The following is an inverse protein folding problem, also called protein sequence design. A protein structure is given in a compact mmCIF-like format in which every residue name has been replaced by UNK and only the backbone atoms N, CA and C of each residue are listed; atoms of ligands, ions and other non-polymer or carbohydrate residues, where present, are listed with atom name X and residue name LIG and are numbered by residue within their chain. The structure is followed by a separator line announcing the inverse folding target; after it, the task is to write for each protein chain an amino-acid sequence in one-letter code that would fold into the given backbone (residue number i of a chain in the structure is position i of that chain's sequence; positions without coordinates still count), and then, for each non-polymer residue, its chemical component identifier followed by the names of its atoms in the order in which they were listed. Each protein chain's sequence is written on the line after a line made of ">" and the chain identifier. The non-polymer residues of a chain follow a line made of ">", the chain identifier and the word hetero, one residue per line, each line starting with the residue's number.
data_IF_364372634830
#
_entry.id   IF_364372634830
#
_cell.length_a   1.000
_cell.length_b   1.000
_cell.length_c   1.000
_cell.angle_alpha   90.00
_cell.angle_beta   90.00
_cell.angle_gamma   90.00
#
_symmetry.space_group_name_H-M   'P 1'
#
loop_
_entity.id
_entity.type
_entity.pdbx_description
1 polymer ?
#
# COMPACT_ATOMS: atom_id res chain seq x y z
N UNK A 1 -1.33 -3.31 14.64
CA UNK A 1 -2.33 -3.06 13.60
C UNK A 1 -3.68 -2.40 14.25
N UNK A 2 -4.28 -1.74 14.30
CA UNK A 2 -5.66 -1.44 15.13
C UNK A 2 -6.91 -1.84 14.57
N UNK A 3 -6.84 -2.20 13.41
CA UNK A 3 -7.87 -2.50 12.24
C UNK A 3 -7.77 -4.10 11.64
N UNK A 4 -8.80 -5.41 11.65
CA UNK A 4 -8.12 -5.83 10.77
C UNK A 4 -7.82 -6.12 9.70
N UNK A 5 -6.94 -7.31 9.10
CA UNK A 5 -6.35 -7.34 7.91
C UNK A 5 -7.60 -7.25 6.58
N UNK A 6 -8.44 -8.34 6.44
CA UNK A 6 -9.71 -7.86 5.70
C UNK A 6 -10.27 -6.69 5.72
N UNK A 7 -10.43 -5.50 6.26
CA UNK A 7 -10.85 -4.17 5.88
C UNK A 7 -9.88 -3.58 5.02
N UNK A 8 -8.68 -3.74 4.56
CA UNK A 8 -7.87 -2.71 4.21
C UNK A 8 -8.54 -2.58 2.84
N UNK A 9 -8.76 -3.65 2.43
CA UNK A 9 -9.40 -4.06 0.93
C UNK A 9 -10.78 -2.86 0.72
N UNK A 10 -11.29 -2.55 1.97
CA UNK A 10 -12.37 -1.77 1.71
C UNK A 10 -11.80 -0.30 2.09
N UNK A 11 -10.85 0.27 2.25
CA UNK A 11 -10.09 1.55 2.34
C UNK A 11 -10.22 2.35 0.81
N UNK A 12 -10.68 3.67 0.80
CA UNK A 12 -10.07 4.58 0.26
C UNK A 12 -9.35 5.28 -0.30
N UNK A 13 -8.17 4.72 0.77
CA UNK A 13 -7.12 5.22 0.53
C UNK A 13 -5.57 4.65 1.10
N UNK A 14 -4.50 4.24 0.66
CA UNK A 14 -3.77 3.39 1.28
C UNK A 14 -2.60 4.53 1.34
N UNK A 15 -2.05 4.60 2.73
CA UNK A 15 -0.92 5.38 2.26
C UNK A 15 0.13 4.15 3.28
N UNK A 16 1.38 4.01 2.81
CA UNK A 16 2.42 3.35 2.94
C UNK A 16 3.94 4.07 3.25
N UNK A 17 4.39 4.59 4.37
CA UNK A 17 5.40 4.57 4.51
C UNK A 17 6.08 3.93 5.66
N UNK A 18 7.63 3.73 4.99
CA UNK A 18 8.76 2.91 6.03
C UNK A 18 8.19 1.04 6.03
N UNK A 19 7.84 0.98 4.85
CA UNK A 19 6.82 -0.55 4.40
C UNK A 19 7.14 -0.67 3.25
N UNK A 20 7.93 -2.02 2.92
CA UNK A 20 7.69 -3.06 1.79
C UNK A 20 7.12 -3.94 1.69
N UNK A 21 5.68 -3.72 2.08
CA UNK A 21 4.37 -4.76 2.32
C UNK A 21 4.69 -5.59 1.62
N UNK A 22 5.13 -5.36 -0.16
CA UNK A 22 5.27 -6.53 -0.82
C UNK A 22 5.91 -7.64 -0.57
N UNK A 23 7.30 -7.28 0.25
CA UNK A 23 7.52 -7.95 0.33
C UNK A 23 7.45 -8.95 1.83
N UNK A 24 7.28 -7.92 2.09
CA UNK A 24 7.56 -8.69 4.39
C UNK A 24 6.21 -9.35 4.38
N UNK A 25 5.06 -8.27 3.74
CA UNK A 25 4.01 -8.99 4.20
C UNK A 25 2.91 -9.26 3.16
N UNK A 26 3.09 -10.40 2.29
CA UNK A 26 2.39 -10.49 0.61
C UNK A 26 0.72 -10.54 0.78
N UNK A 27 0.59 -11.24 1.81
CA UNK A 27 -1.03 -10.81 2.58
C UNK A 27 -1.89 -9.62 2.43
N UNK A 28 -0.90 -9.03 3.41
CA UNK A 28 -1.36 -7.40 3.39
C UNK A 28 -1.61 -6.76 2.23
N UNK A 29 -0.14 -7.09 1.26
CA UNK A 29 -0.05 -5.84 0.00
C UNK A 29 -1.52 -6.50 -1.17
N UNK A 30 -1.64 -8.24 -0.92
CA UNK A 30 -2.64 -8.53 -1.93
C UNK A 30 -3.88 -7.36 -1.58
N UNK A 31 -4.55 -7.48 -0.20
CA UNK A 31 -5.75 -6.32 0.60
C UNK A 31 -5.82 -4.89 -0.15
N UNK A 32 -4.42 -4.82 0.03
CA UNK A 32 -3.90 -3.45 -0.67
C UNK A 32 -4.39 -3.09 -1.74
N UNK A 33 -3.96 -4.08 -2.73
CA UNK A 33 -3.95 -4.37 -4.59
C UNK A 33 -5.39 -4.33 -4.42
N UNK A 34 -6.76 -5.41 -3.89
CA UNK A 34 -7.76 -5.12 -4.16
C UNK A 34 -8.47 -4.14 -3.83
N UNK A 35 -7.95 -3.34 -2.52
CA UNK A 35 -8.10 -1.47 -2.09
C UNK A 35 -8.21 -0.82 -3.62
N UNK A 36 -6.77 -1.03 -4.15
CA UNK A 36 -6.44 -0.41 -5.40
C UNK A 36 -7.38 -0.60 -6.64
N UNK A 37 -7.48 -1.76 -6.97
CA UNK A 37 -8.07 -2.28 -8.14
C UNK A 37 -9.47 -1.71 -7.77
N UNK A 38 -10.23 -1.73 -6.55
CA UNK A 38 -11.71 -0.96 -6.47
C UNK A 38 -11.72 0.72 -6.60
N UNK A 39 -10.24 0.91 -6.86
CA UNK A 39 -10.03 2.94 -6.74
C UNK A 39 -9.68 3.59 -5.30
N UNK A 40 -9.15 2.63 -4.49
CA UNK A 40 -8.48 3.68 -3.35
C UNK A 40 -7.27 4.22 -4.08
N UNK A 41 -6.90 5.16 -3.22
CA UNK A 41 -5.44 6.10 -3.41
C UNK A 41 -4.28 5.18 -2.94
N UNK A 42 -3.34 4.91 -3.76
CA UNK A 42 -2.43 4.40 -3.13
C UNK A 42 -1.02 5.57 -2.69
N UNK A 43 -0.72 5.79 -1.71
CA UNK A 43 0.48 6.75 -1.47
C UNK A 43 1.67 6.17 -1.17
N UNK A 44 2.49 6.01 -1.13
CA UNK A 44 3.87 5.54 -0.52
C UNK A 44 5.33 6.64 -0.42
N UNK A 45 5.66 6.75 0.72
CA UNK A 45 6.74 7.33 1.38
C UNK A 45 7.28 6.18 1.52
N UNK A 46 8.62 5.99 0.70
CA UNK A 46 9.83 5.05 0.81
C UNK A 46 11.09 5.72 0.30
N UNK A 47 12.39 5.94 1.03
CA UNK A 47 13.48 6.76 0.12
C UNK A 47 14.08 5.74 -1.45
N UNK A 48 13.56 4.43 -1.47
CA UNK A 48 14.17 3.59 -2.76
C UNK A 48 12.55 3.60 -3.53
N UNK A 49 12.82 3.15 -4.49
CA UNK A 49 12.05 2.54 -5.59
C UNK A 49 11.54 1.00 -5.24
N UNK A 50 11.19 0.83 -4.07
CA UNK A 50 10.14 -0.35 -4.25
C UNK A 50 9.07 -0.24 -4.79
N UNK A 51 8.86 -2.08 -5.79
CA UNK A 51 7.57 -2.02 -6.18
C UNK A 51 6.29 -1.66 -6.20
N UNK A 52 5.93 -1.45 -4.95
CA UNK A 52 4.92 -0.34 -4.72
C UNK A 52 5.01 1.03 -4.98
N UNK A 53 6.06 1.44 -4.64
CA UNK A 53 6.37 3.01 -5.56
C UNK A 53 6.00 3.25 -6.79
N UNK A 54 6.39 2.15 -7.79
CA UNK A 54 6.09 2.10 -9.04
C UNK A 54 4.49 1.93 -9.51
N UNK A 55 3.99 0.95 -8.88
CA UNK A 55 2.64 1.25 -9.04
C UNK A 55 1.66 2.09 -7.95
N UNK A 56 2.41 3.45 -7.48
CA UNK A 56 1.72 4.25 -6.82
C UNK A 56 0.92 5.19 -7.35
N UNK A 57 -0.34 5.79 -6.84
CA UNK A 57 -0.26 6.97 -7.38
C UNK A 57 0.46 8.54 -7.46
N UNK A 58 1.31 8.38 -5.95
CA UNK A 58 1.91 9.46 -5.66
C UNK A 58 3.26 8.41 -4.76
N UNK A 59 4.65 8.64 -5.37
CA UNK A 59 5.64 8.16 -4.72
C UNK A 59 6.27 9.57 -3.85
N UNK A 60 6.45 9.66 -2.53
CA UNK A 60 7.17 10.87 -1.48
C UNK A 60 8.35 9.94 -1.40
N UNK A 61 9.72 10.24 -2.14
CA UNK A 61 10.72 9.31 -2.01
C UNK A 61 11.54 10.46 -0.75
N UNK A 62 11.18 10.17 0.05
CA UNK A 62 11.84 10.60 1.05
C UNK A 62 12.66 9.78 2.34
#
# INVERSE_FOLDING_TARGET
>A
MTNSIPEIRDTDMVFVIGSNTTEAHPIIAMEMKRAVQRGARLVVADPRKIWLADVADVHLQI
#
